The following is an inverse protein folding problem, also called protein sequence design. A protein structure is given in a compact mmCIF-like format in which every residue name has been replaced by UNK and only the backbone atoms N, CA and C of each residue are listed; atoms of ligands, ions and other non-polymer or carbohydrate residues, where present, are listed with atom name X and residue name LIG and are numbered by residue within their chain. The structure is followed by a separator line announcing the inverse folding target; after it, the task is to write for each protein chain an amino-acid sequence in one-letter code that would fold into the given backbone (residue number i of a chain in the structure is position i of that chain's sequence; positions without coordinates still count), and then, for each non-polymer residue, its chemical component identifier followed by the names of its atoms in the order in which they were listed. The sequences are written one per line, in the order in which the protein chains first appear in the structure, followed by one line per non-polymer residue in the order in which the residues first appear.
data_IF_950727328548
#
_entry.id   IF_950727328548
#
_cell.length_a   1.000
_cell.length_b   1.000
_cell.length_c   1.000
_cell.angle_alpha   90.00
_cell.angle_beta   90.00
_cell.angle_gamma   90.00
#
_symmetry.space_group_name_H-M   'P 1'
#
loop_
_entity.id
_entity.type
_entity.pdbx_description
1 polymer ?
#
# COMPACT_ATOMS: atom_id res chain seq x y z
N UNK A 1 10.22 34.24 7.62
CA UNK A 1 9.90 33.54 6.57
C UNK A 1 8.74 34.84 6.77
N UNK A 2 7.76 34.74 5.35
CA UNK A 2 7.04 35.79 5.31
C UNK A 2 6.60 35.35 4.02
N UNK A 3 5.21 35.10 3.22
CA UNK A 3 5.40 34.57 2.01
C UNK A 3 3.54 34.57 1.88
N UNK A 4 3.09 34.55 0.65
CA UNK A 4 1.92 33.87 0.12
C UNK A 4 1.76 33.06 -0.58
N UNK A 5 0.79 32.20 -0.59
CA UNK A 5 0.32 30.44 -1.14
C UNK A 5 -1.17 30.26 -1.62
N UNK A 6 -1.18 29.89 -2.94
CA UNK A 6 -2.61 29.27 -2.53
C UNK A 6 -3.17 28.42 -2.02
N UNK A 7 -4.60 28.68 -1.40
CA UNK A 7 -5.16 27.94 -0.18
C UNK A 7 -5.03 26.15 -0.85
N UNK A 8 -5.57 25.89 -2.68
CA UNK A 8 -5.66 24.67 -2.65
C UNK A 8 -3.91 24.04 -2.92
N UNK A 9 -3.22 24.80 -3.46
CA UNK A 9 -1.82 24.32 -3.32
C UNK A 9 -1.05 23.89 -2.36
N UNK A 10 -1.11 24.91 -0.97
CA UNK A 10 -0.83 24.36 0.20
C UNK A 10 -1.67 23.22 1.23
N UNK A 11 -2.82 23.19 0.82
CA UNK A 11 -3.84 22.15 1.21
C UNK A 11 -3.19 20.73 0.62
N UNK A 12 -3.09 21.10 -0.89
CA UNK A 12 -2.17 19.48 -1.58
C UNK A 12 -1.13 19.45 -0.98
N UNK A 13 0.58 20.07 -0.62
CA UNK A 13 0.98 19.57 -0.06
C UNK A 13 1.40 19.29 1.08
N UNK A 14 0.52 20.02 2.01
CA UNK A 14 0.71 19.70 3.34
C UNK A 14 -0.02 18.10 3.66
N UNK A 15 -1.50 17.96 2.57
CA UNK A 15 -2.48 16.98 2.96
C UNK A 15 -0.92 15.85 1.94
N UNK A 16 -0.35 15.54 1.41
CA UNK A 16 0.90 14.72 0.73
C UNK A 16 1.60 14.35 1.54
N UNK A 17 2.59 15.51 2.45
CA UNK A 17 3.49 15.07 3.37
C UNK A 17 2.48 15.00 4.92
N UNK A 18 2.04 15.27 5.20
CA UNK A 18 1.39 15.12 6.20
C UNK A 18 0.51 13.68 6.55
N UNK A 19 0.39 12.03 5.59
CA UNK A 19 0.69 10.92 5.57
C UNK A 19 1.31 10.73 6.21
N UNK A 20 2.95 10.89 6.18
CA UNK A 20 3.99 10.97 6.79
C UNK A 20 3.84 10.38 8.67
N UNK A 21 3.47 11.73 9.01
CA UNK A 21 3.41 12.30 10.29
C UNK A 21 2.74 11.45 10.83
N UNK A 22 2.62 11.14 12.18
CA UNK A 22 2.26 10.49 13.37
C UNK A 22 1.23 10.63 14.00
N UNK A 23 -0.17 10.69 14.17
CA UNK A 23 -0.86 11.47 14.61
C UNK A 23 -0.65 11.57 16.32
N UNK A 24 0.07 10.30 16.87
CA UNK A 24 0.42 10.33 18.41
C UNK A 24 1.88 10.15 18.35
N UNK A 25 2.76 10.70 18.30
CA UNK A 25 4.22 10.66 18.99
C UNK A 25 4.47 10.89 20.31
N UNK A 26 5.77 10.69 21.02
CA UNK A 26 6.04 11.38 22.32
C UNK A 26 7.33 11.93 21.98
N UNK A 27 7.58 12.51 20.91
CA UNK A 27 8.82 13.37 20.27
C UNK A 27 7.75 14.32 19.49
N UNK A 28 7.82 15.66 20.17
CA UNK A 28 7.02 16.94 19.59
C UNK A 28 7.14 17.06 17.80
N UNK A 29 8.34 17.39 17.36
CA UNK A 29 8.70 17.43 16.37
C UNK A 29 8.34 16.93 15.41
N UNK A 30 8.06 15.45 15.37
CA UNK A 30 7.81 14.22 14.46
C UNK A 30 5.99 14.39 14.23
N UNK A 31 5.61 15.55 15.33
CA UNK A 31 4.05 15.58 14.67
C UNK A 31 3.91 17.31 13.61
N UNK A 32 4.92 17.61 13.84
CA UNK A 32 5.07 18.71 12.96
C UNK A 32 5.94 18.73 11.33
N UNK A 33 5.66 19.42 10.45
CA UNK A 33 6.24 19.39 9.44
C UNK A 33 7.07 20.31 9.40
N UNK A 34 8.52 20.62 8.63
CA UNK A 34 9.49 21.69 8.14
C UNK A 34 8.73 22.21 7.25
N UNK A 35 8.93 23.75 6.99
CA UNK A 35 8.63 24.62 5.97
C UNK A 35 9.88 25.75 5.94
N UNK A 36 10.05 25.42 4.62
CA UNK A 36 11.20 26.01 3.81
C UNK A 36 11.08 26.89 2.75
N UNK A 37 10.93 27.94 3.13
CA UNK A 37 10.77 28.72 1.92
C UNK A 37 11.41 29.48 1.42
N UNK A 38 11.82 29.51 0.23
CA UNK A 38 13.26 29.72 -0.61
C UNK A 38 13.16 29.89 -2.26
N UNK A 39 13.55 31.48 -3.12
CA UNK A 39 13.20 31.19 -3.82
C UNK A 39 11.57 31.84 -4.24
N UNK A 40 11.03 31.14 -5.10
CA UNK A 40 9.55 31.13 -5.77
C UNK A 40 9.02 29.99 -5.33
N UNK A 41 9.18 29.29 -4.14
CA UNK A 41 8.91 27.96 -3.97
C UNK A 41 8.88 28.06 -2.48
N UNK A 42 7.93 27.00 -2.07
CA UNK A 42 7.59 26.33 -0.42
C UNK A 42 8.05 25.17 -0.03
N UNK A 43 8.63 25.00 0.25
CA UNK A 43 8.92 23.42 0.58
C UNK A 43 8.82 23.22 1.90
N UNK A 44 8.05 21.50 1.82
CA UNK A 44 7.39 21.10 2.90
C UNK A 44 7.56 19.72 3.41
N UNK A 45 8.45 19.41 4.45
CA UNK A 45 8.89 18.01 4.45
C UNK A 45 8.10 17.37 5.90
N UNK A 46 7.85 16.06 6.11
CA UNK A 46 7.78 15.28 7.21
C UNK A 46 8.04 14.07 7.53
N UNK A 47 8.78 13.42 8.81
CA UNK A 47 9.48 12.61 8.46
C UNK A 47 8.92 11.74 9.91
N UNK A 48 8.73 10.27 10.12
CA UNK A 48 8.53 9.32 11.13
C UNK A 48 10.05 8.77 11.67
N UNK A 49 11.00 9.35 11.26
CA UNK A 49 12.71 9.01 10.85
C UNK A 49 12.63 7.56 10.32
N UNK A 50 11.61 6.65 9.64
CA UNK A 50 11.58 5.57 8.68
C UNK A 50 11.41 6.30 7.26
N UNK A 51 10.53 7.42 7.45
CA UNK A 51 9.73 7.55 6.23
C UNK A 51 10.25 9.46 5.72
N UNK A 52 10.65 9.91 5.23
CA UNK A 52 10.73 10.98 4.48
C UNK A 52 9.33 11.18 3.44
N UNK A 53 8.45 12.13 3.66
CA UNK A 53 8.12 13.26 2.43
C UNK A 53 8.44 14.49 2.50
N UNK A 54 8.88 15.10 1.00
CA UNK A 54 8.88 16.04 0.43
C UNK A 54 8.14 16.58 -0.27
N UNK A 55 7.37 17.77 -0.31
CA UNK A 55 6.39 17.95 -1.45
C UNK A 55 6.95 19.96 -1.54
N UNK A 56 6.41 20.09 -2.50
CA UNK A 56 6.48 21.79 -3.18
C UNK A 56 5.76 22.38 -3.80
N UNK A 57 5.34 23.88 -3.31
CA UNK A 57 4.70 23.92 -4.59
C UNK A 57 4.85 26.07 -4.56
N UNK A 58 4.65 26.38 -5.93
CA UNK A 58 4.94 28.05 -5.79
C UNK A 58 3.92 28.52 -4.99
N UNK A 59 4.94 29.74 -4.70
CA UNK A 59 4.22 30.68 -3.61
C UNK A 59 5.44 31.92 -3.80
N UNK A 60 4.96 33.31 -3.56
CA UNK A 60 5.31 34.47 -3.88
C UNK A 60 6.23 34.91 -2.39
N UNK A 61 7.39 34.50 -2.51
CA UNK A 61 8.43 34.49 -0.91
C UNK A 61 8.65 35.88 -0.94
N UNK A 62 7.96 36.84 0.46
CA UNK A 62 8.33 37.77 0.87
C UNK A 62 9.99 38.24 1.62
N UNK A 63 10.05 37.06 2.38
CA UNK A 63 11.13 36.71 3.66
C UNK A 63 11.38 35.30 3.27
N UNK A 64 12.57 34.60 3.00
CA UNK A 64 12.97 33.52 2.62
C UNK A 64 13.24 32.89 4.43
N UNK A 65 13.36 31.84 4.78
CA UNK A 65 13.27 31.18 6.18
C UNK A 65 12.64 30.04 6.18
N UNK A 66 12.96 29.67 7.53
CA UNK A 66 12.42 27.83 7.31
C UNK A 66 11.97 28.01 8.98
N UNK A 67 10.84 27.24 9.22
CA UNK A 67 10.30 26.71 10.78
C UNK A 67 9.77 25.20 10.93
N UNK A 68 9.40 24.87 11.97
CA UNK A 68 8.38 23.62 11.98
C UNK A 68 7.43 23.86 12.29
N UNK A 69 6.01 23.49 12.12
CA UNK A 69 4.56 23.60 12.76
C UNK A 69 3.82 22.25 12.08
N UNK A 70 2.95 22.19 13.57
CA UNK A 70 1.97 21.13 13.67
C UNK A 70 1.32 20.94 11.95
N UNK A 71 1.22 19.37 11.63
CA UNK A 71 1.11 18.93 10.21
C UNK A 71 -0.28 18.99 10.31
N UNK A 72 -1.20 18.85 11.00
CA UNK A 72 -2.32 18.49 11.45
C UNK A 72 -3.13 19.81 11.82
N UNK A 73 -2.50 20.93 12.00
CA UNK A 73 -3.32 22.10 12.55
C UNK A 73 -3.12 22.90 10.71
N UNK A 74 -1.81 22.75 10.56
CA UNK A 74 -2.14 23.67 8.84
C UNK A 74 -2.88 23.23 8.14
N UNK A 75 -2.90 21.34 7.99
CA UNK A 75 -3.69 21.02 6.94
C UNK A 75 -5.14 21.38 6.86
N UNK A 76 -5.78 21.57 8.55
CA UNK A 76 -7.26 21.25 8.91
C UNK A 76 -7.14 22.68 8.54
N UNK A 77 -6.62 23.64 8.88
CA UNK A 77 -6.61 25.53 8.65
C UNK A 77 -6.58 25.44 7.02
N UNK A 78 -5.72 24.77 6.33
CA UNK A 78 -5.58 25.11 4.65
C UNK A 78 -6.95 24.18 4.04
N UNK A 79 -7.63 23.36 4.65
CA UNK A 79 -8.38 22.74 3.89
C UNK A 79 -9.98 23.38 4.35
N UNK A 80 -9.64 24.27 5.41
CA UNK A 80 -11.01 25.22 5.93
C UNK A 80 -11.09 26.49 5.71
N UNK A 81 -10.50 26.82 4.73
CA UNK A 81 -9.90 28.40 4.70
C UNK A 81 -10.92 28.80 3.91
N UNK A 82 -11.46 29.82 3.49
CA UNK A 82 -12.72 30.95 2.76
C UNK A 82 -12.24 31.47 1.71
N UNK A 83 -10.60 31.52 2.18
CA UNK A 83 -10.10 32.32 0.73
C UNK A 83 -9.36 31.09 0.07
N UNK A 84 -9.23 31.99 -1.51
CA UNK A 84 -8.39 31.05 -2.20
C UNK A 84 -6.47 31.43 -2.08
N UNK A 85 -6.22 32.36 -1.33
CA UNK A 85 -4.88 33.27 -0.95
C UNK A 85 -4.39 32.54 0.90
N UNK A 86 -3.22 32.69 1.04
CA UNK A 86 -3.34 32.47 2.60
C UNK A 86 -2.00 33.14 2.80
N UNK A 87 -1.86 34.18 3.64
CA UNK A 87 -0.51 34.39 4.11
C UNK A 87 0.34 33.87 5.28
N UNK A 88 1.44 33.70 4.75
CA UNK A 88 1.84 32.61 6.15
C UNK A 88 3.03 33.85 6.82
N UNK A 89 3.51 34.10 8.00
CA UNK A 89 4.49 34.87 8.49
C UNK A 89 4.84 34.23 10.11
N UNK A 90 6.13 34.29 10.32
CA UNK A 90 6.84 34.02 11.16
C UNK A 90 6.75 35.24 12.22
N UNK A 91 5.92 35.33 12.81
CA UNK A 91 6.13 36.37 14.36
C UNK A 91 6.86 35.79 15.71
N UNK A 92 7.68 36.19 16.37
CA UNK A 92 8.55 35.44 17.37
C UNK A 92 8.33 34.08 17.10
N UNK A 93 7.87 32.93 17.83
CA UNK A 93 7.89 31.91 18.27
C UNK A 93 6.64 31.30 17.69
N UNK A 94 5.67 32.18 16.76
CA UNK A 94 4.32 31.62 16.37
C UNK A 94 4.49 31.88 14.67
N UNK A 95 3.78 30.89 13.70
CA UNK A 95 3.36 30.99 12.40
C UNK A 95 2.18 31.92 12.66
N UNK A 96 1.79 33.02 12.13
CA UNK A 96 0.87 33.33 11.35
C UNK A 96 -0.10 33.02 10.16
N UNK A 97 -1.05 32.89 10.15
CA UNK A 97 -1.79 32.63 9.05
C UNK A 97 -2.76 33.16 9.02
N UNK A 98 -3.01 33.96 8.19
CA UNK A 98 -4.34 34.86 7.24
C UNK A 98 -4.78 33.98 6.24
N UNK A 99 -6.21 33.73 6.57
CA UNK A 99 -7.25 33.60 5.33
C UNK A 99 -8.27 34.99 5.23
N UNK A 100 -8.07 35.82 4.46
CA UNK A 100 -9.15 37.05 4.16
C UNK A 100 -9.24 37.56 6.05
N UNK A 101 -10.79 37.39 6.46
CA UNK A 101 -10.41 38.00 8.25
C UNK A 101 -10.11 36.89 9.41
N UNK A 102 -9.75 36.00 8.86
CA UNK A 102 -9.58 34.56 9.54
C UNK A 102 -8.03 35.00 9.58
N UNK A 103 -8.13 35.01 11.28
CA UNK A 103 -6.07 35.03 11.70
C UNK A 103 -5.98 33.36 12.35
N UNK A 104 -5.15 33.15 12.47
CA UNK A 104 -4.72 31.91 13.28
C UNK A 104 -3.14 32.38 13.53
N UNK A 105 -2.79 32.05 14.92
CA UNK A 105 -1.70 31.85 15.13
C UNK A 105 -0.55 30.34 16.08
N UNK A 106 -0.07 29.71 15.44
CA UNK A 106 0.23 28.24 15.47
C UNK A 106 1.98 28.30 16.42
N UNK A 107 2.17 27.42 17.44
CA UNK A 107 3.22 26.95 17.46
C UNK A 107 4.44 26.83 16.89
N UNK A 108 5.60 26.93 16.60
CA UNK A 108 6.66 26.40 15.98
C UNK A 108 7.76 25.96 16.87
N UNK A 109 8.70 24.99 15.98
CA UNK A 109 9.91 24.34 16.74
C UNK A 109 11.05 25.24 15.93
N UNK A 110 12.11 25.31 16.46
CA UNK A 110 13.18 25.32 15.36
C UNK A 110 13.24 24.58 13.93
N UNK A 111 13.69 24.90 12.99
CA UNK A 111 14.05 23.76 11.90
C UNK A 111 15.33 23.36 11.98
N UNK A 112 15.98 23.51 12.77
CA UNK A 112 17.32 23.23 13.21
C UNK A 112 17.37 21.62 13.89
N UNK A 113 15.80 21.62 14.65
CA UNK A 113 15.51 20.37 15.48
C UNK A 113 14.97 19.30 14.65
N UNK A 114 14.61 19.86 13.25
CA UNK A 114 13.93 18.60 12.44
C UNK A 114 14.92 17.71 12.24
N UNK A 115 14.61 16.97 12.13
CA UNK A 115 15.38 15.24 11.75
C UNK A 115 15.07 14.91 10.06
N UNK A 116 16.91 14.76 9.72
CA UNK A 116 16.70 15.14 8.04
C UNK A 116 16.93 13.24 7.57
N UNK A 117 16.24 12.60 6.87
CA UNK A 117 16.90 11.30 6.47
C UNK A 117 17.27 11.42 5.00
N UNK A 118 19.03 11.90 5.61
CA UNK A 118 19.74 11.61 4.54
C UNK A 118 19.91 11.02 3.35
N UNK A 119 19.73 11.61 1.98
CA UNK A 119 19.89 10.59 0.97
C UNK A 119 20.77 9.62 1.08
N UNK A 120 20.56 8.24 0.19
CA UNK A 120 21.80 7.55 0.38
C UNK A 120 22.15 7.05 -1.03
N UNK A 121 22.88 6.03 -1.20
CA UNK A 121 23.31 5.64 -2.19
C UNK A 121 22.24 4.26 -2.81
N UNK A 122 22.61 4.44 -4.54
CA UNK A 122 21.28 3.52 -4.98
C UNK A 122 21.77 2.89 -6.93
N UNK A 123 21.93 2.04 -6.36
CA UNK A 123 22.17 0.94 -7.38
C UNK A 123 21.63 0.79 -7.97
N UNK A 124 20.09 0.76 -8.29
CA UNK A 124 19.37 0.86 -9.67
C UNK A 124 18.19 2.19 -9.59
N UNK A 125 18.01 2.47 -11.09
CA UNK A 125 16.84 3.71 -11.18
C UNK A 125 16.10 3.37 -12.65
N UNK A 126 14.31 3.80 -12.30
CA UNK A 126 13.87 2.84 -13.26
C UNK A 126 12.62 4.01 -13.22
N UNK A 127 11.54 4.11 -14.32
CA UNK A 127 10.17 4.32 -14.54
C UNK A 127 9.02 3.58 -14.87
N UNK A 128 8.42 3.71 -13.56
CA UNK A 128 7.14 2.37 -13.53
C UNK A 128 6.04 3.09 -12.80
N UNK A 129 4.75 2.47 -12.90
CA UNK A 129 3.74 2.59 -11.65
C UNK A 129 3.35 1.56 -10.75
N UNK A 130 4.49 2.18 -9.85
CA UNK A 130 5.28 1.40 -8.29
C UNK A 130 3.93 1.43 -8.09
N UNK A 131 2.92 1.57 -7.90
CA UNK A 131 1.51 1.94 -6.74
C UNK A 131 0.54 1.06 -7.61
N UNK A 132 0.67 0.47 -8.94
CA UNK A 132 0.23 0.10 -10.13
C UNK A 132 0.26 -1.77 -9.78
N UNK A 133 1.79 -1.17 -9.83
CA UNK A 133 2.90 -3.19 -9.59
C UNK A 133 2.20 -3.77 -8.16
N UNK A 134 2.36 -2.86 -7.23
CA UNK A 134 2.13 -3.28 -5.82
C UNK A 134 0.83 -3.65 -5.06
N UNK A 135 -0.11 -2.63 -5.52
CA UNK A 135 -1.40 -2.61 -5.40
C UNK A 135 -2.11 -4.21 -5.36
N UNK A 136 -1.44 -4.89 -6.09
CA UNK A 136 -2.50 -6.53 -6.38
C UNK A 136 -1.61 -7.00 -4.99
N UNK A 137 -1.24 -6.99 -4.74
CA UNK A 137 -0.11 -7.45 -3.75
C UNK A 137 -0.52 -7.19 -2.33
N UNK A 138 -1.11 -6.32 -2.43
CA UNK A 138 -0.69 -5.39 -0.80
C UNK A 138 -1.80 -6.20 0.45
N UNK A 139 -2.86 -6.55 -0.09
CA UNK A 139 -3.72 -7.27 0.88
C UNK A 139 -2.75 -8.50 1.41
N UNK A 140 -1.62 -9.21 0.93
CA UNK A 140 -1.03 -10.94 1.50
C UNK A 140 -0.39 -9.52 2.17
N UNK A 141 0.01 -8.80 2.52
CA UNK A 141 1.17 -8.02 3.69
C UNK A 141 1.10 -8.37 4.97
N UNK A 142 2.05 -9.19 5.47
CA UNK A 142 1.66 -9.45 6.93
C UNK A 142 1.58 -8.61 7.84
N UNK A 143 0.92 -8.55 9.51
CA UNK A 143 0.97 -7.60 10.44
C UNK A 143 1.36 -8.30 11.73
N UNK A 144 1.95 -9.15 11.39
CA UNK A 144 2.30 -10.12 12.77
C UNK A 144 3.66 -9.22 12.73
N UNK A 145 4.43 -8.94 14.47
CA UNK A 145 4.94 -8.10 14.44
C UNK A 145 6.56 -9.08 14.88
N UNK A 146 6.61 -10.81 14.84
CA UNK A 146 7.55 -11.83 14.88
C UNK A 146 8.10 -12.16 13.86
N UNK A 147 7.56 -11.52 12.46
CA UNK A 147 7.75 -11.88 11.15
C UNK A 147 8.28 -10.61 10.47
N UNK A 148 8.42 -9.69 10.94
CA UNK A 148 9.04 -8.42 10.61
C UNK A 148 9.31 -8.40 9.20
N UNK A 149 10.09 -9.06 8.50
CA UNK A 149 10.21 -9.46 7.09
C UNK A 149 9.13 -9.63 6.53
N UNK A 150 8.42 -10.12 6.67
CA UNK A 150 6.82 -9.88 5.95
C UNK A 150 6.02 -8.82 6.18
N UNK A 151 6.34 -7.84 6.65
CA UNK A 151 5.42 -6.83 7.14
C UNK A 151 5.81 -5.41 5.73
N UNK A 152 6.04 -6.01 4.56
CA UNK A 152 6.12 -5.17 3.28
C UNK A 152 6.27 -6.10 2.46
N UNK A 153 5.87 -5.27 1.21
CA UNK A 153 6.16 -6.21 -0.28
C UNK A 153 8.10 -6.30 -0.92
N UNK A 154 8.32 -7.12 -0.83
CA UNK A 154 9.28 -7.59 -1.37
C UNK A 154 9.43 -7.53 -2.84
N UNK A 155 10.17 -6.50 -3.70
CA UNK A 155 10.41 -5.78 -4.54
C UNK A 155 11.91 -6.90 -5.17
N UNK A 156 11.43 -7.09 -6.17
CA UNK A 156 12.95 -8.28 -7.07
C UNK A 156 13.16 -8.16 -8.10
N UNK A 157 13.86 -8.42 -9.01
CA UNK A 157 13.92 -8.68 -10.16
C UNK A 157 14.12 -9.87 -10.44
N UNK A 158 13.49 -10.26 -11.80
CA UNK A 158 13.59 -12.14 -11.82
C UNK A 158 13.67 -12.21 -13.36
N UNK A 159 14.95 -12.42 -14.06
CA UNK A 159 15.47 -12.31 -15.42
C UNK A 159 14.98 -11.30 -16.10
N UNK A 160 13.99 -10.68 -16.62
CA UNK A 160 13.70 -9.40 -17.07
C UNK A 160 12.41 -8.77 -16.49
N UNK A 161 11.85 -8.91 -15.55
CA UNK A 161 10.91 -8.65 -15.13
C UNK A 161 11.00 -8.01 -13.46
N UNK A 162 10.34 -6.87 -13.41
CA UNK A 162 10.41 -6.60 -12.28
C UNK A 162 9.33 -7.03 -10.97
N UNK A 163 9.19 -7.33 -10.13
CA UNK A 163 8.15 -8.42 -9.39
C UNK A 163 8.13 -7.83 -7.75
N UNK A 164 6.69 -7.66 -7.90
CA UNK A 164 6.22 -7.44 -6.05
C UNK A 164 5.18 -8.79 -5.86
N UNK A 165 5.89 -9.21 -4.76
CA UNK A 165 5.30 -10.35 -3.98
C UNK A 165 5.17 -9.97 -2.32
N UNK A 166 4.17 -10.11 -1.93
CA UNK A 166 3.46 -10.59 -0.29
C UNK A 166 2.89 -11.45 0.18
N UNK A 167 3.15 -11.73 1.04
CA UNK A 167 2.76 -12.94 1.86
C UNK A 167 2.21 -13.06 3.65
N UNK A 168 1.56 -13.42 4.18
CA UNK A 168 1.64 -13.70 5.31
C UNK A 168 1.96 -15.08 6.42
N UNK A 169 2.23 -15.87 4.88
CA UNK A 169 1.88 -17.57 5.46
C UNK A 169 0.97 -18.47 5.13
N UNK A 170 -0.35 -17.25 5.05
CA UNK A 170 -1.61 -18.48 4.34
C UNK A 170 -2.00 -18.01 2.83
N UNK A 171 -1.38 -16.66 3.09
CA UNK A 171 -1.63 -16.87 1.49
C UNK A 171 -0.22 -15.60 0.98
N UNK A 172 -0.26 -16.12 -0.59
CA UNK A 172 0.57 -15.31 -1.14
C UNK A 172 0.01 -14.73 -2.61
N UNK A 173 1.07 -13.23 -2.72
CA UNK A 173 0.27 -12.60 -4.20
C UNK A 173 1.53 -12.19 -4.70
N UNK A 174 1.60 -12.44 -5.88
CA UNK A 174 2.57 -11.71 -6.84
C UNK A 174 2.39 -11.04 -8.01
N UNK A 175 3.05 -10.20 -8.27
CA UNK A 175 2.46 -9.23 -9.54
C UNK A 175 3.72 -9.16 -9.82
N UNK A 176 3.96 -9.31 -11.48
CA UNK A 176 5.23 -8.69 -12.80
C UNK A 176 4.57 -7.69 -13.38
N UNK A 177 5.81 -6.89 -13.64
CA UNK A 177 6.03 -6.34 -15.14
C UNK A 177 7.36 -6.36 -15.62
N UNK A 178 7.26 -6.00 -17.06
CA UNK A 178 8.87 -6.18 -17.66
C UNK A 178 9.14 -4.95 -16.79
N UNK A 179 10.92 -5.56 -16.57
CA UNK A 179 11.70 -4.11 -16.07
C UNK A 179 11.97 -3.28 -16.80
N UNK A 180 11.66 -2.11 -16.66
CA UNK A 180 12.16 -0.72 -17.40
C UNK A 180 13.30 -0.24 -17.31
N UNK A 181 13.91 -0.32 -16.52
CA UNK A 181 15.53 0.01 -16.14
C UNK A 181 17.05 -0.65 -16.48
N UNK A 182 17.71 0.44 -16.24
CA UNK A 182 18.81 -0.43 -16.68
C UNK A 182 19.58 -0.54 -15.30
N UNK A 183 20.80 -1.50 -14.55
CA UNK A 183 21.35 -1.67 -13.57
C UNK A 183 20.55 -3.07 -13.11
N UNK A 184 20.66 -3.22 -11.84
CA UNK A 184 20.53 -4.36 -11.44
C UNK A 184 20.52 -3.94 -9.37
N UNK A 185 19.55 -4.74 -8.85
CA UNK A 185 19.39 -4.36 -7.10
C UNK A 185 19.20 -5.94 -6.99
N UNK A 186 19.38 -6.10 -5.65
CA UNK A 186 18.90 -7.18 -4.53
C UNK A 186 17.75 -6.89 -4.32
N UNK A 187 16.97 -8.02 -4.41
CA UNK A 187 15.48 -8.05 -3.47
C UNK A 187 15.23 -7.14 -2.53
N UNK A 188 14.55 -6.25 -2.21
CA UNK A 188 14.21 -5.27 -1.40
C UNK A 188 12.97 -5.49 -0.52
N UNK A 189 12.67 -4.98 0.62
CA UNK A 189 11.75 -5.01 1.33
C UNK A 189 10.79 -3.54 1.52
N UNK A 190 9.90 -3.75 0.57
CA UNK A 190 9.36 -2.31 1.15
C UNK A 190 8.52 -2.12 2.13
N UNK A 191 8.77 -0.77 3.24
CA UNK A 191 7.56 -0.97 4.23
C UNK A 191 5.91 -1.10 3.88
N UNK A 192 5.09 -2.18 4.83
CA UNK A 192 3.61 -1.95 4.14
C UNK A 192 3.31 0.15 4.38
N UNK A 193 3.64 0.74 5.48
CA UNK A 193 3.34 2.27 5.27
C UNK A 193 3.75 2.84 3.93
N UNK A 194 5.17 2.38 4.17
CA UNK A 194 5.47 3.02 2.58
C UNK A 194 4.64 3.14 1.21
N UNK A 195 3.92 1.57 1.42
CA UNK A 195 3.49 1.00 0.24
C UNK A 195 2.22 1.62 0.04
N UNK A 196 1.48 2.09 1.32
CA UNK A 196 0.95 2.70 1.36
C UNK A 196 -0.26 4.23 1.06
N UNK A 197 1.85 4.90 0.69
CA UNK A 197 1.83 6.08 0.31
C UNK A 197 2.10 6.21 -0.98
N UNK A 198 2.63 5.31 -2.18
CA UNK A 198 2.89 5.58 -2.85
C UNK A 198 2.27 6.57 -4.37
N UNK A 199 2.64 7.14 -4.77
CA UNK A 199 1.62 8.03 -6.17
C UNK A 199 1.57 7.33 -6.93
N UNK A 200 0.40 7.57 -7.83
CA UNK A 200 -0.51 6.91 -8.62
C UNK A 200 0.39 7.42 -10.11
N UNK A 201 0.47 6.44 -10.93
CA UNK A 201 0.71 6.35 -12.08
C UNK A 201 2.32 6.39 -12.25
N UNK A 202 3.16 6.45 -13.49
CA UNK A 202 4.77 6.24 -13.31
C UNK A 202 5.43 7.68 -12.60
N UNK A 203 6.27 6.91 -12.07
CA UNK A 203 7.67 7.77 -10.89
C UNK A 203 8.98 7.01 -10.68
N UNK A 204 9.24 7.96 -10.88
CA UNK A 204 11.00 7.28 -11.03
C UNK A 204 11.23 6.56 -9.19
N UNK A 205 11.44 5.75 -9.71
CA UNK A 205 11.77 4.86 -8.55
C UNK A 205 13.61 4.65 -8.69
N UNK A 206 14.14 4.67 -7.45
CA UNK A 206 15.63 4.76 -7.19
C UNK A 206 15.83 3.74 -6.02
N UNK A 207 16.17 2.60 -5.94
CA UNK A 207 16.53 1.75 -5.13
C UNK A 207 18.07 1.32 -4.75
N UNK A 208 18.44 1.06 -3.81
CA UNK A 208 19.88 1.18 -3.01
C UNK A 208 19.57 -0.16 -1.70
N UNK A 209 20.34 -0.36 -1.08
CA UNK A 209 20.93 -1.38 -0.20
C UNK A 209 19.60 -1.12 1.02
N UNK A 210 19.44 0.25 1.56
CA UNK A 210 19.01 0.79 2.94
C UNK A 210 17.65 1.18 2.78
N UNK A 211 17.75 1.93 1.31
CA UNK A 211 16.57 2.77 1.19
C UNK A 211 16.10 3.18 -0.16
N UNK A 212 14.47 3.26 -0.37
CA UNK A 212 13.91 3.11 -1.74
C UNK A 212 13.45 4.91 -1.70
N UNK A 213 14.01 5.38 -2.99
CA UNK A 213 13.51 6.23 -3.41
C UNK A 213 12.43 6.89 -3.97
N UNK A 214 11.41 7.74 -4.27
CA UNK A 214 10.01 7.91 -5.19
C UNK A 214 10.02 8.86 -5.33
N UNK A 215 10.06 9.30 -6.70
CA UNK A 215 9.25 10.85 -6.99
C UNK A 215 8.69 10.98 -8.17
N UNK A 216 8.17 11.92 -7.83
CA UNK A 216 6.40 11.87 -8.53
C UNK A 216 6.30 13.70 -8.90
N UNK A 217 7.01 14.20 -10.31
CA UNK A 217 6.72 15.96 -9.85
C UNK A 217 7.12 16.88 -8.73
N UNK A 218 6.64 17.09 -8.14
CA UNK A 218 6.99 18.18 -6.99
C UNK A 218 6.85 17.15 -5.83
N UNK A 219 6.71 16.05 -5.59
CA UNK A 219 6.52 14.98 -4.91
C UNK A 219 7.82 13.90 -4.55
N UNK A 220 8.64 14.04 -3.47
CA UNK A 220 9.36 13.12 -2.92
C UNK A 220 9.19 12.30 -1.99
N UNK A 221 9.09 10.52 -1.89
CA UNK A 221 8.87 9.91 -0.94
C UNK A 221 10.59 8.84 -0.60
N UNK A 222 10.99 8.97 0.31
CA UNK A 222 12.53 8.31 0.84
C UNK A 222 11.94 7.44 1.62
N UNK A 223 12.20 6.11 1.78
CA UNK A 223 11.48 5.06 2.96
C UNK A 223 13.14 4.41 3.20
N UNK A 224 13.15 4.11 4.35
CA UNK A 224 14.13 2.96 4.84
C UNK A 224 13.59 1.18 4.34
N UNK A 225 14.21 0.44 4.23
CA UNK A 225 13.62 -0.59 4.06
C UNK A 225 13.88 -1.70 5.10
N UNK A 226 12.77 -2.49 4.79
CA UNK A 226 13.39 -3.34 6.22
C UNK A 226 14.37 -4.18 5.84
N UNK A 227 15.53 -4.33 6.79
CA UNK A 227 16.13 -5.34 7.19
C UNK A 227 16.28 -6.55 7.49
N UNK A 228 15.88 -7.65 6.42
CA UNK A 228 15.72 -8.94 6.77
C UNK A 228 15.95 -9.26 5.22
N UNK A 229 15.88 -10.87 5.72
CA UNK A 229 15.62 -12.02 4.88
C UNK A 229 13.90 -12.83 3.87
N UNK A 230 13.76 -12.08 2.76
CA UNK A 230 12.31 -12.66 2.35
C UNK A 230 12.59 -13.76 2.51
N UNK A 231 11.05 -14.64 2.47
CA UNK A 231 11.83 -16.54 2.07
C UNK A 231 11.56 -16.53 0.97
N UNK A 232 12.22 -17.50 0.34
CA UNK A 232 12.06 -18.40 -1.34
C UNK A 232 10.65 -18.80 -1.07
N UNK A 233 10.35 -17.93 -1.95
CA UNK A 233 8.54 -18.29 -2.19
C UNK A 233 8.19 -18.72 -3.21
N UNK A 234 9.10 -18.97 -4.17
CA UNK A 234 9.39 -19.37 -5.23
C UNK A 234 8.64 -21.17 -5.16
N UNK A 235 9.17 -21.46 -3.86
CA UNK A 235 9.07 -23.28 -3.41
C UNK A 235 7.57 -23.51 -3.05
N UNK A 236 6.92 -22.34 -2.69
CA UNK A 236 5.58 -22.38 -2.17
C UNK A 236 4.34 -22.59 -3.00
N UNK A 237 4.75 -21.86 -4.35
CA UNK A 237 3.85 -21.55 -5.45
C UNK A 237 3.73 -23.06 -6.04
N UNK A 238 2.89 -24.06 -5.99
CA UNK A 238 2.14 -24.78 -6.74
C UNK A 238 2.51 -25.52 -8.32
N UNK A 239 3.01 -25.97 -8.59
CA UNK A 239 3.46 -26.40 -10.48
C UNK A 239 3.00 -27.05 -10.59
N UNK A 240 2.07 -28.53 -9.94
CA UNK A 240 1.42 -29.28 -10.25
C UNK A 240 0.00 -29.41 -10.13
N UNK A 241 -0.82 -28.66 -9.73
CA UNK A 241 -2.01 -28.17 -9.63
C UNK A 241 -3.08 -28.18 -11.05
N UNK A 242 -3.13 -29.67 -11.43
CA UNK A 242 -3.80 -29.91 -13.00
C UNK A 242 -5.11 -29.68 -13.03
N UNK A 243 -5.85 -29.72 -11.88
CA UNK A 243 -7.49 -29.40 -11.98
C UNK A 243 -7.87 -27.63 -11.75
N UNK A 244 -8.29 -27.61 -13.28
CA UNK A 244 -8.30 -26.37 -13.38
C UNK A 244 -10.25 -25.73 -13.18
N UNK A 245 -10.32 -25.42 -12.32
CA UNK A 245 -11.21 -24.62 -12.37
C UNK A 245 -12.03 -23.00 -12.77
N UNK A 246 -12.66 -23.03 -13.44
CA UNK A 246 -13.07 -21.87 -14.11
C UNK A 246 -14.42 -21.19 -13.42
N UNK A 247 -14.43 -20.19 -12.98
CA UNK A 247 -15.77 -19.80 -12.26
C UNK A 247 -15.45 -17.82 -12.44
N UNK A 248 -16.89 -17.49 -12.60
CA UNK A 248 -17.48 -16.08 -12.68
C UNK A 248 -16.65 -15.66 -11.73
N UNK A 249 -15.71 -14.30 -11.34
CA UNK A 249 -15.10 -13.87 -10.09
C UNK A 249 -16.51 -13.18 -9.20
N UNK A 250 -17.30 -12.33 -10.01
CA UNK A 250 -18.19 -11.34 -9.01
C UNK A 250 -19.54 -12.37 -8.48
N UNK A 251 -19.86 -13.77 -9.33
CA UNK A 251 -20.47 -14.94 -8.64
C UNK A 251 -20.23 -15.67 -7.68
N UNK A 252 -18.74 -15.69 -7.76
CA UNK A 252 -18.44 -16.34 -6.89
C UNK A 252 -18.10 -15.46 -5.32
N UNK A 253 -17.47 -14.30 -5.70
CA UNK A 253 -17.68 -13.88 -4.41
C UNK A 253 -18.96 -13.52 -3.90
N UNK A 254 -19.83 -13.19 -4.60
CA UNK A 254 -21.00 -12.98 -3.90
C UNK A 254 -22.05 -15.00 -3.38
N UNK A 255 -21.51 -15.63 -3.54
CA UNK A 255 -21.53 -16.95 -2.81
C UNK A 255 -20.91 -17.36 -1.88
N UNK A 256 -19.72 -16.46 -2.11
CA UNK A 256 -18.63 -16.67 -0.67
C UNK A 256 -19.36 -16.00 0.47
N UNK A 257 -19.47 -14.56 0.04
CA UNK A 257 -20.30 -13.66 0.89
C UNK A 257 -21.50 -13.85 1.67
N UNK A 258 -22.35 -14.85 0.68
CA UNK A 258 -24.14 -15.24 1.43
C UNK A 258 -23.57 -16.40 2.42
N UNK A 259 -22.81 -17.51 2.12
CA UNK A 259 -22.77 -18.63 2.83
C UNK A 259 -21.86 -17.92 4.16
N UNK A 260 -20.73 -16.74 4.26
CA UNK A 260 -20.20 -16.65 5.24
C UNK A 260 -20.43 -15.51 6.25
N UNK A 261 -21.71 -15.04 5.92
CA UNK A 261 -22.79 -14.41 6.72
C UNK A 261 -23.04 -15.70 8.00
N UNK A 262 -23.29 -16.24 8.15
CA UNK A 262 -23.18 -17.72 9.24
C UNK A 262 -21.93 -17.86 9.76
N UNK A 263 -20.82 -17.88 9.32
CA UNK A 263 -19.45 -18.21 9.76
C UNK A 263 -19.64 -17.29 11.27
N UNK A 264 -18.52 -18.59 12.24
CA UNK A 264 -17.96 -17.83 13.46
C UNK A 264 -16.74 -16.53 13.50
N UNK A 265 -16.72 -15.59 13.91
CA UNK A 265 -15.96 -14.81 14.17
C UNK A 265 -14.50 -15.86 14.16
N UNK A 266 -14.44 -16.38 14.76
CA UNK A 266 -12.90 -17.59 14.72
C UNK A 266 -12.94 -18.55 13.76
N UNK A 267 -13.88 -18.73 13.06
CA UNK A 267 -13.53 -20.01 11.98
C UNK A 267 -13.01 -19.48 10.37
N UNK A 268 -14.31 -18.11 10.39
CA UNK A 268 -14.31 -18.29 8.98
C UNK A 268 -14.43 -19.03 7.70
N UNK A 269 -14.25 -20.28 7.76
CA UNK A 269 -13.71 -21.15 7.12
C UNK A 269 -15.21 -21.21 5.94
N UNK A 270 -14.58 -21.40 4.78
CA UNK A 270 -15.76 -22.23 3.60
C UNK A 270 -15.20 -23.43 3.09
N UNK A 271 -16.33 -24.25 2.77
CA UNK A 271 -16.06 -25.62 2.39
C UNK A 271 -16.16 -25.24 0.61
N UNK A 272 -15.42 -25.76 -0.14
CA UNK A 272 -15.99 -25.49 -1.87
C UNK A 272 -16.17 -26.91 -1.43
N UNK A 273 -17.33 -27.32 -2.51
CA UNK A 273 -17.24 -28.79 -3.09
C UNK A 273 -17.61 -28.85 -4.83
N UNK A 274 -16.45 -29.21 -5.20
CA UNK A 274 -16.42 -29.13 -6.95
C UNK A 274 -16.42 -30.06 -7.16
N UNK A 275 -17.35 -29.80 -8.50
CA UNK A 275 -18.06 -31.09 -9.37
C UNK A 275 -18.57 -30.43 -10.31
N UNK A 276 -18.05 -31.72 -11.54
CA UNK A 276 -18.38 -31.13 -13.17
C UNK A 276 -19.83 -30.05 -13.40
N UNK A 277 -19.41 -29.06 -13.54
CA UNK A 277 -20.58 -27.88 -14.14
C UNK A 277 -20.50 -27.03 -13.01
N UNK A 278 -20.34 -27.39 -11.68
CA UNK A 278 -20.36 -26.40 -10.50
C UNK A 278 -19.67 -26.59 -9.39
N UNK A 279 -19.73 -25.04 -8.35
CA UNK A 279 -18.70 -24.98 -7.20
C UNK A 279 -20.09 -24.85 -6.01
N UNK A 280 -20.51 -25.75 -5.08
CA UNK A 280 -20.75 -25.89 -4.00
C UNK A 280 -19.90 -25.09 -3.13
N UNK A 281 -20.60 -24.21 -1.94
CA UNK A 281 -20.35 -23.26 -1.08
C UNK A 281 -21.20 -23.96 0.19
N UNK A 282 -20.35 -24.21 0.65
CA UNK A 282 -20.95 -24.43 2.69
C UNK A 282 -20.16 -23.72 3.80
N UNK A 283 -20.77 -23.56 4.32
CA UNK A 283 -20.10 -22.70 6.07
C UNK A 283 -21.36 -23.60 7.18
N UNK A 284 -20.28 -24.55 8.22
CA UNK A 284 -21.63 -25.44 9.16
C UNK A 284 -20.60 -24.96 10.23
N UNK A 285 -21.69 -24.91 10.95
CA UNK A 285 -21.76 -24.05 12.56
C UNK A 285 -22.68 -24.89 13.69
N UNK A 286 -22.15 -24.41 14.78
CA UNK A 286 -22.96 -24.78 15.73
C UNK A 286 -24.81 -24.53 15.83
N UNK A 287 -24.83 -22.96 15.14
CA UNK A 287 -25.81 -22.43 15.28
C UNK A 287 -27.46 -22.26 13.84
N UNK A 288 -25.97 -22.24 12.61
CA UNK A 288 -26.46 -22.77 11.58
C UNK A 288 -25.61 -22.94 10.24
N UNK A 289 -26.48 -23.47 9.21
CA UNK A 289 -25.87 -24.36 8.29
C UNK A 289 -25.98 -23.29 7.49
N UNK A 290 -25.42 -22.46 6.08
CA UNK A 290 -25.29 -21.92 5.15
C UNK A 290 -24.71 -22.86 3.72
N UNK A 291 -25.66 -22.83 2.45
CA UNK A 291 -25.19 -23.12 0.99
C UNK A 291 -25.55 -22.79 0.11
N UNK A 292 -24.60 -22.72 -0.73
CA UNK A 292 -25.23 -22.03 -1.89
C UNK A 292 -24.63 -22.76 -3.25
N UNK A 293 -24.37 -22.27 -4.28
CA UNK A 293 -23.84 -22.99 -5.75
C UNK A 293 -23.58 -22.06 -6.81
N UNK A 294 -22.66 -21.89 -7.21
CA UNK A 294 -22.61 -21.28 -8.73
C UNK A 294 -22.43 -22.35 -10.07
N UNK A 295 -22.15 -21.72 -11.14
CA UNK A 295 -22.02 -22.74 -12.35
C UNK A 295 -20.62 -22.51 -12.25
N UNK A 296 -19.33 -23.66 -12.76
CA UNK A 296 -18.24 -23.34 -12.99
C UNK A 296 -17.90 -24.10 -14.20
N UNK A 297 -16.68 -24.06 -15.09
CA UNK A 297 -16.65 -24.52 -16.12
C UNK A 297 -15.42 -25.75 -15.63
N UNK A 298 -15.92 -27.17 -15.09
CA UNK A 298 -14.99 -28.11 -14.55
C UNK A 298 -15.30 -29.28 -15.01
N UNK A 299 -14.66 -30.18 -14.95
CA UNK A 299 -15.34 -31.54 -16.07
C UNK A 299 -14.30 -32.71 -15.07
N UNK A 300 -13.19 -32.57 -14.09
CA UNK A 300 -12.85 -33.47 -12.94
C UNK A 300 -13.29 -34.29 -12.36
N UNK A 301 -12.54 -34.87 -11.66
CA UNK A 301 -13.05 -35.56 -10.35
C UNK A 301 -13.94 -34.72 -9.13
N UNK A 302 -14.66 -35.20 -8.53
CA UNK A 302 -15.44 -34.07 -7.37
C UNK A 302 -13.90 -33.49 -5.89
N UNK A 303 -13.86 -32.59 -5.73
CA UNK A 303 -12.54 -31.63 -4.98
C UNK A 303 -13.45 -31.23 -3.83
N UNK A 304 -13.34 -31.59 -2.40
CA UNK A 304 -13.68 -31.19 -1.44
C UNK A 304 -12.34 -30.30 -0.98
N UNK A 305 -12.17 -29.12 -0.92
CA UNK A 305 -11.58 -28.22 -0.22
C UNK A 305 -11.67 -26.85 0.82
N UNK A 306 -11.37 -26.56 1.76
CA UNK A 306 -11.72 -25.66 2.97
C UNK A 306 -10.99 -24.16 2.67
N UNK A 307 -11.66 -22.96 2.91
CA UNK A 307 -10.75 -21.69 2.71
C UNK A 307 -11.33 -20.65 3.62
N UNK A 308 -10.30 -19.98 3.86
CA UNK A 308 -10.68 -19.03 4.81
C UNK A 308 -11.25 -17.95 4.07
N UNK A 309 -12.98 -17.75 3.89
CA UNK A 309 -13.89 -16.44 3.41
C UNK A 309 -12.99 -15.36 3.52
N UNK A 310 -12.50 -14.73 4.56
CA UNK A 310 -11.69 -13.88 4.56
C UNK A 310 -10.44 -13.52 2.80
N UNK A 311 -9.70 -14.33 3.32
CA UNK A 311 -8.72 -14.39 2.11
C UNK A 311 -9.35 -14.73 1.41
N UNK A 312 -10.14 -15.70 1.03
CA UNK A 312 -10.39 -15.68 -0.34
C UNK A 312 -11.71 -14.15 -0.89
N UNK A 313 -12.08 -13.78 -0.45
CA UNK A 313 -12.68 -12.16 -0.63
C UNK A 313 -11.45 -11.48 -1.08
N UNK A 314 -10.43 -11.26 -0.34
CA UNK A 314 -9.28 -10.55 -0.57
C UNK A 314 -9.04 -10.57 -2.16
N UNK A 315 -8.31 -12.12 -2.03
CA UNK A 315 -8.02 -12.02 -3.33
C UNK A 315 -8.47 -11.91 -4.26
N UNK A 316 -9.82 -12.48 -4.21
CA UNK A 316 -10.43 -12.20 -5.84
C UNK A 316 -10.61 -10.52 -6.15
N UNK A 317 -10.71 -9.51 -5.01
CA UNK A 317 -11.14 -8.74 -4.74
C UNK A 317 -10.18 -7.56 -5.54
N UNK A 318 -8.97 -8.05 -6.15
CA UNK A 318 -7.89 -7.82 -6.53
C UNK A 318 -7.79 -8.41 -8.37
N UNK A 319 -8.61 -9.02 -8.38
CA UNK A 319 -8.52 -9.34 -10.08
C UNK A 319 -9.77 -8.32 -10.11
N UNK A 320 -9.46 -8.63 -12.02
CA UNK A 320 -10.67 -7.57 -12.63
C UNK A 320 -12.15 -8.45 -12.74
N UNK A 321 -13.13 -7.82 -13.17
CA UNK A 321 -14.31 -8.87 -13.22
C UNK A 321 -14.12 -9.35 -14.90
N UNK A 322 -14.65 -10.48 -14.17
CA UNK A 322 -14.97 -11.82 -15.97
C UNK A 322 -13.79 -13.02 -15.08
N UNK A 323 -13.61 -14.13 -15.63
CA UNK A 323 -13.36 -15.22 -15.40
C UNK A 323 -12.05 -15.45 -14.45
N UNK A 324 -12.76 -16.10 -13.25
CA UNK A 324 -10.99 -16.73 -12.58
C UNK A 324 -10.94 -18.28 -12.40
N UNK A 325 -9.33 -18.46 -12.70
CA UNK A 325 -9.46 -19.75 -12.65
C UNK A 325 -8.34 -20.60 -11.10
N UNK A 326 -9.10 -21.28 -10.38
CA UNK A 326 -8.60 -21.86 -9.85
C UNK A 326 -7.73 -23.12 -9.70
N UNK A 327 -6.89 -23.23 -9.96
CA UNK A 327 -6.26 -24.49 -10.55
C UNK A 327 -5.68 -25.18 -8.56
N UNK A 328 -6.30 -26.57 -8.68
CA UNK A 328 -6.12 -27.37 -7.85
C UNK A 328 -5.39 -28.44 -7.72
N UNK A 329 -4.58 -29.29 -6.69
CA UNK A 329 -4.39 -30.62 -6.90
C UNK A 329 -5.37 -31.55 -6.16
N UNK A 330 -5.49 -31.00 -4.79
CA UNK A 330 -6.84 -31.82 -4.22
C UNK A 330 -6.77 -31.14 -2.97
N UNK A 331 -7.81 -31.29 -1.80
CA UNK A 331 -8.26 -30.47 -0.68
C UNK A 331 -7.61 -30.26 0.26
N UNK A 332 -6.09 -30.77 0.59
CA UNK A 332 -5.27 -30.55 1.53
C UNK A 332 -3.87 -29.71 0.97
N UNK A 333 -3.69 -29.40 -0.70
CA UNK A 333 -2.71 -28.47 -1.23
C UNK A 333 -2.80 -27.36 -1.48
N UNK A 334 -2.48 -26.44 -1.81
CA UNK A 334 -2.26 -25.05 -1.47
C UNK A 334 -2.78 -24.83 -2.89
N UNK A 335 -3.78 -24.15 -3.25
CA UNK A 335 -4.45 -23.74 -4.46
C UNK A 335 -3.86 -22.45 -5.75
N UNK A 336 -3.72 -22.56 -6.47
CA UNK A 336 -3.08 -21.29 -7.37
C UNK A 336 -4.53 -20.33 -7.84
N UNK A 337 -4.65 -19.42 -8.05
CA UNK A 337 -5.49 -18.37 -8.40
C UNK A 337 -5.07 -17.28 -9.28
N UNK A 338 -5.33 -17.48 -9.97
CA UNK A 338 -5.47 -16.82 -11.47
C UNK A 338 -6.19 -15.86 -12.30
N UNK A 339 -6.44 -14.66 -12.63
CA UNK A 339 -7.84 -14.12 -13.17
C UNK A 339 -6.91 -13.80 -14.78
N UNK A 340 -7.68 -12.95 -15.27
CA UNK A 340 -7.61 -11.89 -16.30
C UNK A 340 -6.06 -11.09 -16.75
N UNK A 341 -5.68 -10.86 -15.35
CA UNK A 341 -5.07 -9.65 -15.27
C UNK A 341 -3.43 -10.54 -15.63
N UNK A 342 -2.66 -9.61 -16.71
CA UNK A 342 -1.49 -10.50 -16.87
C UNK A 342 -0.44 -9.72 -15.86
N UNK A 343 0.07 -11.19 -15.78
CA UNK A 343 1.54 -11.13 -14.73
C UNK A 343 1.18 -11.25 -13.08
N UNK A 344 -0.10 -11.59 -12.74
CA UNK A 344 -0.40 -11.68 -11.73
C UNK A 344 -0.98 -13.29 -11.43
N UNK A 345 -0.61 -13.57 -9.90
CA UNK A 345 -1.13 -14.71 -9.35
C UNK A 345 -0.69 -14.61 -7.82
N UNK A 346 -1.75 -15.05 -7.48
CA UNK A 346 -2.37 -15.76 -5.91
C UNK A 346 -2.10 -17.24 -5.28
N UNK A 347 -1.33 -17.34 -4.56
CA UNK A 347 -1.58 -18.48 -3.84
C UNK A 347 -2.32 -18.44 -2.77
N UNK A 348 -3.44 -19.59 -2.09
CA UNK A 348 -3.89 -19.59 -0.81
C UNK A 348 -3.96 -20.83 -0.93
N UNK A 349 -4.06 -20.83 0.90
CA UNK A 349 -3.78 -21.91 1.67
C UNK A 349 -5.20 -22.41 2.47
N UNK A 350 -5.10 -23.83 2.35
CA UNK A 350 -6.61 -24.42 2.44
C UNK A 350 -6.24 -24.81 4.07
N UNK A 351 -7.74 -24.67 4.34
CA UNK A 351 -7.89 -25.21 6.00
C UNK A 351 -8.80 -26.31 6.11
N UNK A 352 -8.69 -26.71 7.42
CA UNK A 352 -9.57 -28.06 7.76
C UNK A 352 -10.94 -27.48 7.51
N UNK A 353 -11.97 -28.21 7.40
CA UNK A 353 -13.26 -28.00 7.45
C UNK A 353 -13.83 -29.40 7.32
#
# INVERSE_FOLDING_TARGET
MQLTISRTELARVVGAVGKVVEARTTIPILSNILLAAEGERLHITGTDLDIQATASAEATIVKPGSLTVSAKLLGDIARKAGNDTMELSLDGDKLSVKSGRSKFALNTLPASDFPDLKDGKYDASFEVDLAALVAPTAFAISTEETRYYLNGVFLHLHEDELRAVATDGHRLSRHQVDYPGEGRFNGVIVPRKTVGMLPKGKVNVSVGEAKIRIASGDFVLTSKLIDGTFPDYERVIPRSNENRVVVDRDAFMKAADRVATVSSERGRAIKLSIAPGSVGFTVNNADAIATDEIEAGYSGEPIEIGFNALYLREILSVLPAGDVVLKLRDGGSPAVITGTADGWDGVLMPMRV
#
